data_IF_849798867096
#
_entry.id   IF_849798867096
#
_cell.length_a   1.000
_cell.length_b   1.000
_cell.length_c   1.000
_cell.angle_alpha   90.00
_cell.angle_beta   90.00
_cell.angle_gamma   90.00
#
_symmetry.space_group_name_H-M   'P 1'
#
loop_
_entity.id
_entity.type
_entity.pdbx_description
1 polymer ?
#
# COMPACT_ATOMS: atom_id res chain seq x y z
N UNK A 1 5.62 17.53 -11.71
CA UNK A 1 5.09 17.34 -11.21
C UNK A 1 4.94 17.90 -9.96
N UNK A 2 4.37 18.66 -8.73
CA UNK A 2 4.66 19.10 -7.16
C UNK A 2 4.17 18.71 -6.42
N UNK A 3 4.38 18.34 -5.27
CA UNK A 3 3.94 17.57 -4.31
C UNK A 3 4.05 18.43 -2.95
N UNK A 4 3.62 18.66 -2.11
CA UNK A 4 3.20 19.44 -1.10
C UNK A 4 2.34 18.46 -0.38
N UNK A 5 3.10 18.88 1.28
CA UNK A 5 2.14 18.09 2.42
C UNK A 5 1.13 16.87 1.94
N UNK A 6 2.06 15.70 1.31
CA UNK A 6 1.79 14.62 0.76
C UNK A 6 0.62 14.28 -0.40
N UNK A 7 0.73 15.30 -0.94
CA UNK A 7 -0.84 15.66 -2.15
C UNK A 7 0.14 15.91 -3.46
N UNK A 8 -0.78 15.80 -4.25
CA UNK A 8 0.02 16.47 -5.38
C UNK A 8 -1.01 17.68 -5.30
N UNK A 9 0.04 18.83 -5.60
CA UNK A 9 -0.49 20.12 -6.09
C UNK A 9 -0.58 20.52 -6.81
N UNK A 10 0.55 20.52 -8.20
CA UNK A 10 0.67 20.80 -9.64
C UNK A 10 1.00 19.71 -10.73
N UNK A 11 0.37 19.71 -11.41
CA UNK A 11 0.90 18.96 -12.65
C UNK A 11 0.62 19.88 -13.78
N UNK A 12 2.07 19.98 -14.66
CA UNK A 12 1.82 20.78 -15.84
C UNK A 12 3.67 20.99 -16.45
N UNK A 13 3.72 21.61 -17.24
CA UNK A 13 4.91 22.20 -17.70
C UNK A 13 6.44 22.99 -16.44
N UNK A 14 7.27 22.90 -16.81
CA UNK A 14 8.24 23.82 -15.56
C UNK A 14 7.43 25.68 -15.53
N UNK A 15 7.27 26.13 -16.93
CA UNK A 15 7.16 27.14 -16.96
C UNK A 15 5.55 27.75 -16.65
N UNK A 16 5.20 26.54 -16.30
CA UNK A 16 3.50 26.73 -15.61
C UNK A 16 3.35 26.38 -14.51
N UNK A 17 4.46 25.54 -13.37
CA UNK A 17 4.11 25.38 -12.52
C UNK A 17 5.19 25.92 -11.54
N UNK A 18 4.73 26.60 -10.05
CA UNK A 18 5.87 26.51 -9.05
C UNK A 18 6.63 25.62 -8.74
N UNK A 19 7.68 25.49 -9.18
CA UNK A 19 8.56 24.38 -8.14
C UNK A 19 9.60 24.85 -7.30
N UNK A 20 10.10 26.36 -7.17
CA UNK A 20 11.27 27.46 -6.82
C UNK A 20 11.71 27.18 -5.73
N UNK A 21 11.25 26.52 -4.47
CA UNK A 21 11.30 26.37 -3.01
C UNK A 21 11.20 24.66 -2.59
N UNK A 22 11.25 24.03 -3.83
CA UNK A 22 10.92 22.37 -3.72
C UNK A 22 12.37 21.75 -2.44
N UNK A 23 12.10 21.46 -1.32
CA UNK A 23 12.76 20.67 -0.52
C UNK A 23 13.97 19.61 -1.39
N UNK A 24 13.04 18.71 -2.35
CA UNK A 24 13.58 17.62 -2.96
C UNK A 24 13.03 17.97 -4.22
N UNK A 25 14.16 17.75 -5.15
CA UNK A 25 14.42 17.68 -7.10
C UNK A 25 14.43 16.61 -7.35
N UNK A 26 13.51 15.51 -7.97
CA UNK A 26 14.11 13.95 -8.26
C UNK A 26 13.72 14.76 -9.90
N UNK A 27 14.68 14.37 -10.49
CA UNK A 27 14.93 14.16 -12.14
C UNK A 27 14.34 13.18 -13.19
N UNK A 28 13.11 12.80 -13.53
CA UNK A 28 12.86 11.58 -14.09
C UNK A 28 13.72 10.94 -15.19
N UNK A 29 14.56 12.25 -16.09
CA UNK A 29 15.58 11.68 -16.74
C UNK A 29 14.70 11.32 -18.31
N UNK A 30 13.81 11.48 -18.61
CA UNK A 30 12.56 11.10 -19.37
C UNK A 30 11.51 9.83 -18.89
N UNK A 31 12.09 9.43 -18.01
CA UNK A 31 10.84 8.25 -17.54
C UNK A 31 9.61 8.84 -17.20
N UNK A 32 8.83 7.80 -17.72
CA UNK A 32 7.43 8.14 -17.92
C UNK A 32 7.11 7.74 -15.66
N UNK A 33 6.39 8.92 -14.92
CA UNK A 33 6.07 8.89 -14.20
C UNK A 33 4.21 7.91 -13.86
N UNK A 34 4.13 7.27 -13.22
CA UNK A 34 2.35 6.79 -13.18
C UNK A 34 2.34 6.85 -11.62
N UNK A 35 0.84 7.22 -11.35
CA UNK A 35 0.45 6.88 -10.54
C UNK A 35 0.56 5.33 -9.71
N UNK A 36 0.68 5.34 -8.28
CA UNK A 36 1.29 3.59 -7.74
C UNK A 36 -0.10 3.00 -7.92
N UNK A 37 0.44 1.27 -7.96
CA UNK A 37 -1.07 0.75 -8.56
C UNK A 37 -1.38 0.60 -6.95
N UNK A 38 -2.76 -0.18 -7.58
CA UNK A 38 -3.73 -0.44 -6.54
C UNK A 38 -4.06 -1.83 -7.14
N UNK A 39 -3.75 -2.86 -5.66
CA UNK A 39 -3.52 -4.64 -6.24
C UNK A 39 -5.31 -4.20 -5.33
N UNK A 40 -6.47 -4.73 -5.86
CA UNK A 40 -7.62 -5.01 -5.35
C UNK A 40 -8.22 -6.14 -4.71
N UNK A 41 -7.34 -7.17 -5.11
CA UNK A 41 -7.32 -8.51 -4.44
C UNK A 41 -6.19 -9.23 -3.69
N UNK A 42 -6.09 -9.25 -2.18
CA UNK A 42 -4.98 -9.32 -1.65
C UNK A 42 -5.78 -10.46 0.03
N UNK A 43 -4.93 -11.39 0.16
CA UNK A 43 -5.13 -11.97 1.48
C UNK A 43 -4.16 -12.15 2.46
N UNK A 44 -4.08 -10.74 2.91
CA UNK A 44 -2.82 -10.70 4.33
C UNK A 44 -3.34 -11.60 5.48
N UNK A 45 -2.47 -12.08 6.25
CA UNK A 45 -2.99 -12.68 7.17
C UNK A 45 -2.10 -12.09 8.76
N UNK A 46 -0.46 -12.46 8.54
CA UNK A 46 -0.13 -11.40 9.93
C UNK A 46 1.35 -10.87 9.30
N UNK A 47 0.81 -9.30 9.61
CA UNK A 47 1.93 -8.42 9.03
C UNK A 47 1.90 -8.71 7.75
N UNK A 48 3.84 -8.78 7.67
CA UNK A 48 4.26 -9.05 6.20
C UNK A 48 4.62 -10.60 5.86
N UNK A 49 3.76 -11.92 6.83
CA UNK A 49 4.02 -13.17 6.63
C UNK A 49 3.05 -13.81 5.87
N UNK A 50 2.65 -14.71 5.32
CA UNK A 50 1.52 -15.43 4.59
C UNK A 50 1.89 -16.83 4.62
N UNK A 51 0.93 -17.22 5.76
CA UNK A 51 0.69 -18.99 5.54
C UNK A 51 0.53 -19.86 4.16
N UNK A 52 -0.30 -19.10 3.23
CA UNK A 52 -0.35 -19.83 2.17
C UNK A 52 0.87 -20.29 0.76
N UNK A 53 1.99 -19.67 1.00
CA UNK A 53 2.80 -20.04 0.46
C UNK A 53 4.51 -19.61 1.41
N UNK A 54 3.82 -19.48 2.77
CA UNK A 54 5.11 -20.00 3.80
C UNK A 54 6.36 -18.55 3.30
N UNK A 55 6.15 -17.41 3.35
CA UNK A 55 6.38 -16.56 2.71
C UNK A 55 6.72 -15.15 4.15
N UNK A 56 7.89 -14.32 3.81
CA UNK A 56 8.36 -13.20 4.34
C UNK A 56 8.26 -11.87 3.65
N UNK A 57 8.00 -10.77 3.95
CA UNK A 57 8.72 -9.95 2.82
C UNK A 57 7.59 -9.82 1.33
N UNK A 58 6.55 -10.02 1.57
CA UNK A 58 5.75 -10.31 0.15
C UNK A 58 5.42 -8.87 -0.18
N UNK A 59 4.72 -8.12 1.34
CA UNK A 59 4.43 -6.73 0.59
C UNK A 59 5.25 -5.62 0.24
N UNK A 60 6.05 -5.67 1.10
CA UNK A 60 7.67 -5.23 0.12
C UNK A 60 8.08 -5.17 -0.82
N UNK A 61 7.98 -6.56 -1.39
CA UNK A 61 7.95 -6.79 -2.79
C UNK A 61 7.58 -6.57 -3.76
N UNK A 62 5.89 -6.08 -3.20
CA UNK A 62 5.40 -5.96 -3.97
C UNK A 62 5.42 -4.27 -4.07
N UNK A 63 5.62 -3.34 -2.98
CA UNK A 63 5.67 -2.34 -3.31
C UNK A 63 6.63 -1.68 -4.25
N UNK A 64 8.40 -2.92 -4.08
CA UNK A 64 9.52 -2.84 -5.63
C UNK A 64 8.56 -2.71 -6.56
N UNK A 65 7.77 -3.57 -7.04
CA UNK A 65 6.80 -3.96 -8.14
C UNK A 65 5.82 -2.66 -8.88
N UNK A 66 5.52 -1.24 -7.57
CA UNK A 66 5.01 -0.48 -7.90
C UNK A 66 3.75 -0.35 -7.26
N UNK A 67 3.71 -1.25 -6.81
CA UNK A 67 2.06 -1.49 -5.79
C UNK A 67 1.86 -0.73 -4.44
N UNK A 68 1.10 0.51 -4.31
CA UNK A 68 1.19 1.91 -3.14
C UNK A 68 0.12 1.09 -2.10
N UNK A 69 -1.09 0.76 -2.98
CA UNK A 69 -2.22 0.38 -1.92
C UNK A 69 -2.73 -1.27 -2.35
N UNK A 70 -2.80 -1.65 -1.18
CA UNK A 70 -3.25 -3.01 -1.78
C UNK A 70 -4.60 -3.32 -0.71
N UNK A 71 -6.13 -3.89 -1.35
CA UNK A 71 -6.93 -4.09 -0.60
C UNK A 71 -7.49 -5.43 -0.46
N UNK A 72 -7.61 -5.64 1.03
CA UNK A 72 -8.06 -7.20 1.42
C UNK A 72 -9.28 -8.02 0.77
N UNK A 73 -9.08 -9.07 0.40
CA UNK A 73 -9.84 -9.86 -0.01
C UNK A 73 -10.65 -10.86 1.10
N UNK A 74 -10.02 -10.23 2.46
CA UNK A 74 -10.28 -11.03 3.67
C UNK A 74 -9.12 -11.84 4.11
N UNK A 75 -8.94 -12.56 5.14
CA UNK A 75 -7.91 -13.49 5.79
C UNK A 75 -8.14 -14.79 6.01
N UNK A 76 -8.51 -15.22 4.44
CA UNK A 76 -9.02 -16.47 4.21
C UNK A 76 -8.10 -17.62 4.40
N UNK A 77 -6.84 -17.21 4.59
CA UNK A 77 -5.66 -18.18 4.68
C UNK A 77 -4.92 -18.48 6.30
N UNK A 78 -5.81 -17.66 7.31
CA UNK A 78 -5.45 -18.03 8.44
C UNK A 78 -5.40 -19.15 9.29
N UNK A 79 -4.90 -19.22 9.46
CA UNK A 79 -4.36 -20.96 10.02
C UNK A 79 -5.83 -21.27 11.14
N UNK A 80 -6.44 -22.03 11.09
CA UNK A 80 -7.85 -21.98 12.26
C UNK A 80 -8.45 -21.11 12.10
N UNK A 81 -8.56 -20.38 10.93
CA UNK A 81 -9.63 -19.34 10.63
C UNK A 81 -10.88 -19.77 11.14
N UNK A 82 -11.87 -18.63 12.22
CA UNK A 82 -13.25 -18.33 12.59
C UNK A 82 -14.04 -19.03 11.61
N UNK A 83 -15.28 -19.16 11.99
CA UNK A 83 -16.63 -19.43 10.98
C UNK A 83 -17.29 -18.83 11.73
N UNK A 84 -17.69 -19.06 12.85
CA UNK A 84 -18.87 -18.62 13.78
C UNK A 84 -18.93 -17.09 13.49
N UNK A 85 -20.01 -16.23 13.43
CA UNK A 85 -20.62 -14.75 12.94
C UNK A 85 -19.59 -13.94 14.33
N UNK A 86 -19.59 -14.44 15.58
CA UNK A 86 -18.31 -13.89 16.30
C UNK A 86 -17.43 -13.99 16.24
N UNK A 87 -16.62 -14.92 15.88
CA UNK A 87 -14.78 -14.96 16.00
C UNK A 87 -14.71 -14.49 13.85
N UNK A 88 -15.57 -14.32 13.07
CA UNK A 88 -15.33 -13.84 11.76
C UNK A 88 -15.37 -12.24 12.17
N UNK A 89 -16.24 -11.85 12.94
CA UNK A 89 -16.59 -10.38 13.36
C UNK A 89 -15.00 -9.59 13.69
N UNK A 90 -14.62 -10.61 14.52
CA UNK A 90 -13.51 -10.42 15.53
C UNK A 90 -12.17 -10.49 14.51
N UNK A 91 -12.17 -11.29 13.64
CA UNK A 91 -10.74 -11.66 13.07
C UNK A 91 -11.12 -10.24 12.00
N UNK A 92 -11.96 -9.67 11.48
CA UNK A 92 -12.17 -8.23 10.33
C UNK A 92 -11.86 -7.41 11.22
N UNK A 93 -12.19 -6.91 12.41
CA UNK A 93 -11.81 -5.79 13.25
C UNK A 93 -10.24 -6.17 13.54
N UNK A 94 -9.97 -7.06 14.12
CA UNK A 94 -8.30 -7.63 14.73
C UNK A 94 -7.77 -7.07 13.40
N UNK A 95 -7.71 -7.43 12.29
CA UNK A 95 -6.85 -7.46 11.15
C UNK A 95 -6.64 -6.16 10.42
N UNK A 96 -8.24 -5.07 10.43
CA UNK A 96 -8.30 -3.94 10.14
C UNK A 96 -7.72 -2.92 10.53
N UNK A 97 -7.13 -2.92 12.20
CA UNK A 97 -6.39 -2.57 13.08
C UNK A 97 -4.67 -2.67 12.79
N UNK A 98 -4.92 -4.21 12.76
CA UNK A 98 -3.74 -4.35 12.63
C UNK A 98 -2.80 -4.04 11.80
N UNK A 99 -3.43 -3.85 10.10
CA UNK A 99 -2.93 -3.42 9.33
C UNK A 99 -3.08 -1.57 9.00
N UNK A 100 -4.19 -0.93 9.28
CA UNK A 100 -4.07 0.57 9.48
C UNK A 100 -3.22 0.81 10.22
N UNK A 101 -2.62 0.21 11.05
CA UNK A 101 -1.22 0.91 11.61
C UNK A 101 0.22 0.24 11.27
N UNK A 102 0.09 -0.87 9.94
CA UNK A 102 1.49 -1.47 9.29
C UNK A 102 1.08 -0.85 8.00
N UNK A 103 2.47 -0.23 7.71
CA UNK A 103 3.01 0.22 6.76
C UNK A 103 4.34 -0.08 5.92
N UNK A 104 4.19 -1.39 5.48
CA UNK A 104 5.99 -1.50 4.26
C UNK A 104 5.74 -0.62 3.39
N UNK A 105 7.04 -0.14 3.38
CA UNK A 105 7.93 0.93 2.69
C UNK A 105 6.22 2.00 2.28
N UNK A 106 5.63 2.43 3.23
CA UNK A 106 4.47 3.39 3.51
C UNK A 106 3.43 2.72 2.48
N UNK A 107 3.10 1.79 1.91
CA UNK A 107 2.28 0.89 1.10
C UNK A 107 1.18 1.51 1.99
N UNK A 108 -0.24 1.78 1.59
CA UNK A 108 -2.16 1.33 1.98
C UNK A 108 -2.22 0.17 2.00
N UNK A 109 -2.91 -0.46 3.05
CA UNK A 109 -3.39 -1.36 3.18
C UNK A 109 -5.05 -1.35 4.02
N UNK A 110 -5.61 -1.64 2.62
CA UNK A 110 -7.31 -1.26 2.93
C UNK A 110 -8.23 -2.51 3.32
#
# INVERSE_FOLDING_TARGET
LVIADGRISAIGKASEVDGGNAATIIDAMGCAVAPGLIDNHVHPVAGDWTPRQNQIGWMDSTVHGGVTTIISAGEVHTPGRPRDLVGLKALAIAAQRTFSNFRPNGMKIL
#
